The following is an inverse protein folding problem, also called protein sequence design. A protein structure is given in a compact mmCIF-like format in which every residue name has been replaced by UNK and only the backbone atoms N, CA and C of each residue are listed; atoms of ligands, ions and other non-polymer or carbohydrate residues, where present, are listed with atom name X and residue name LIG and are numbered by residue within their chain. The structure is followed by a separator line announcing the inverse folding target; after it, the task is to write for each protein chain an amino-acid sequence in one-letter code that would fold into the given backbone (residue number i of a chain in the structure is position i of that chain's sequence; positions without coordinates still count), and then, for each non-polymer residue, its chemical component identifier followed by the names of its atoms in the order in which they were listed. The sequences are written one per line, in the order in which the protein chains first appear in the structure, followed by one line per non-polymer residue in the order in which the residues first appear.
data_IF_727234844107
#
_entry.id   IF_727234844107
#
_cell.length_a   1.000
_cell.length_b   1.000
_cell.length_c   1.000
_cell.angle_alpha   90.00
_cell.angle_beta   90.00
_cell.angle_gamma   90.00
#
_symmetry.space_group_name_H-M   'P 1'
#
loop_
_entity.id
_entity.type
_entity.pdbx_description
1 polymer ?
#
# COMPACT_ATOMS: atom_id res chain seq x y z
N UNK A 1 9.66 7.67 24.77
CA UNK A 1 11.10 7.13 24.26
C UNK A 1 11.00 6.44 22.88
N UNK A 2 9.80 6.39 22.35
CA UNK A 2 9.70 5.00 21.25
C UNK A 2 9.25 5.36 19.92
N UNK A 3 9.15 6.57 19.90
CA UNK A 3 9.02 7.81 18.37
C UNK A 3 10.30 7.34 17.82
N UNK A 4 11.53 7.12 18.05
CA UNK A 4 12.85 7.28 17.27
C UNK A 4 12.90 5.88 16.89
N UNK A 5 12.23 4.59 17.28
CA UNK A 5 12.60 3.44 16.39
C UNK A 5 11.49 3.26 15.75
N UNK A 6 10.68 4.30 15.30
CA UNK A 6 9.32 4.14 14.05
C UNK A 6 10.20 4.96 12.67
N UNK A 7 10.70 5.73 13.03
CA UNK A 7 11.64 6.27 11.82
C UNK A 7 13.10 5.43 11.62
N UNK A 8 13.34 4.02 11.71
CA UNK A 8 14.49 3.30 11.51
C UNK A 8 14.28 2.71 10.52
N UNK A 9 12.96 2.15 10.38
CA UNK A 9 12.55 1.14 9.87
C UNK A 9 11.86 1.84 8.23
N UNK A 10 11.59 3.13 7.99
CA UNK A 10 11.67 3.72 6.92
C UNK A 10 12.60 4.18 6.14
N UNK A 11 14.22 4.34 6.53
CA UNK A 11 15.20 4.65 5.47
C UNK A 11 16.33 3.43 5.13
N UNK A 12 15.66 2.19 5.52
CA UNK A 12 16.53 1.05 5.01
C UNK A 12 16.55 0.84 3.65
N UNK A 13 15.43 1.70 2.88
CA UNK A 13 14.62 0.90 1.51
C UNK A 13 15.59 1.53 0.56
N UNK A 14 16.80 3.15 0.90
CA UNK A 14 16.63 4.21 -0.24
C UNK A 14 18.50 3.98 -0.07
N UNK A 15 19.27 2.84 0.02
CA UNK A 15 20.62 2.91 -0.15
C UNK A 15 20.91 1.73 -0.45
N UNK A 16 21.29 1.40 -1.72
CA UNK A 16 21.94 0.56 -2.49
C UNK A 16 21.87 0.69 -3.94
N UNK A 17 22.84 2.09 -4.33
CA UNK A 17 23.83 2.20 -6.08
C UNK A 17 24.87 2.76 -5.66
N UNK A 18 25.80 3.03 -5.92
CA UNK A 18 27.25 2.81 -5.93
C UNK A 18 28.44 2.67 -5.41
N UNK A 19 29.31 1.75 -6.08
CA UNK A 19 30.72 1.20 -6.39
C UNK A 19 30.92 0.78 -7.51
N UNK A 20 31.49 1.61 -8.51
CA UNK A 20 32.48 1.30 -9.89
C UNK A 20 33.51 0.48 -9.57
N UNK A 21 33.93 0.05 -10.32
CA UNK A 21 34.74 -0.16 -11.79
C UNK A 21 35.66 -1.41 -11.25
N UNK A 22 36.90 -1.82 -12.21
CA UNK A 22 36.32 -1.77 -13.35
C UNK A 22 37.13 -3.30 -14.35
N UNK A 23 37.08 -3.49 -15.18
CA UNK A 23 37.48 -4.19 -16.67
C UNK A 23 38.87 -5.17 -16.16
N UNK A 24 38.31 -6.48 -16.48
CA UNK A 24 39.36 -7.33 -17.67
C UNK A 24 38.20 -7.86 -18.60
N UNK A 25 38.56 -7.71 -19.57
CA UNK A 25 38.08 -8.57 -20.57
C UNK A 25 39.16 -9.83 -20.35
N UNK A 26 37.55 -10.65 -21.03
CA UNK A 26 38.61 -12.15 -21.67
C UNK A 26 37.15 -12.51 -22.63
N UNK A 27 37.64 -12.68 -23.79
CA UNK A 27 37.20 -13.26 -25.06
C UNK A 27 37.18 -14.84 -24.69
N UNK A 28 35.76 -15.69 -24.50
CA UNK A 28 35.91 -16.83 -24.33
C UNK A 28 34.43 -17.32 -25.29
N UNK A 29 34.91 -17.55 -26.29
CA UNK A 29 34.09 -18.97 -27.24
C UNK A 29 32.57 -19.21 -26.77
N UNK A 30 31.63 -18.56 -27.69
CA UNK A 30 30.38 -19.49 -27.38
C UNK A 30 30.42 -20.87 -28.61
N UNK A 31 29.44 -22.06 -27.75
CA UNK A 31 29.16 -22.91 -28.70
C UNK A 31 27.69 -22.82 -28.99
N UNK A 32 27.84 -22.77 -30.22
CA UNK A 32 26.16 -22.79 -30.53
C UNK A 32 25.41 -23.59 -29.92
N UNK A 33 24.12 -23.60 -30.30
CA UNK A 33 22.90 -24.48 -30.12
C UNK A 33 22.72 -24.98 -29.24
N UNK A 34 21.03 -24.04 -28.81
CA UNK A 34 20.33 -24.94 -28.35
C UNK A 34 18.60 -23.79 -27.96
N UNK A 35 18.37 -24.26 -28.64
CA UNK A 35 16.63 -23.39 -28.86
C UNK A 35 15.87 -23.72 -28.12
N UNK A 36 15.61 -23.37 -26.61
CA UNK A 36 14.39 -24.10 -26.14
C UNK A 36 13.96 -23.20 -26.24
N UNK A 37 12.35 -24.02 -26.52
CA UNK A 37 10.79 -23.62 -27.10
C UNK A 37 10.04 -22.81 -26.10
N UNK A 38 10.07 -21.61 -26.42
CA UNK A 38 9.51 -19.98 -26.00
C UNK A 38 8.46 -20.41 -24.76
N UNK A 39 9.11 -20.02 -23.07
CA UNK A 39 8.22 -19.40 -22.44
C UNK A 39 8.14 -18.16 -22.97
N UNK A 40 6.98 -17.68 -23.65
CA UNK A 40 6.92 -16.11 -23.71
C UNK A 40 6.74 -15.63 -22.31
N UNK A 41 7.66 -14.64 -22.29
CA UNK A 41 7.73 -13.85 -20.74
C UNK A 41 6.49 -13.09 -20.94
N UNK A 42 5.61 -13.03 -19.61
CA UNK A 42 4.21 -12.54 -19.80
C UNK A 42 4.52 -11.09 -19.67
N UNK A 43 3.21 -10.51 -20.18
CA UNK A 43 3.32 -8.65 -20.68
C UNK A 43 4.10 -8.09 -19.65
N UNK A 44 4.05 -7.31 -19.82
CA UNK A 44 4.76 -6.03 -18.98
C UNK A 44 3.64 -5.69 -17.95
N UNK A 45 2.58 -5.84 -18.22
CA UNK A 45 1.42 -5.14 -17.32
C UNK A 45 1.37 -6.81 -16.27
N UNK A 46 1.44 -7.78 -16.68
CA UNK A 46 0.99 -8.75 -15.35
C UNK A 46 2.26 -9.03 -14.58
N UNK A 47 3.35 -8.93 -14.99
CA UNK A 47 4.78 -8.30 -13.63
C UNK A 47 4.02 -7.36 -12.83
N UNK A 48 3.69 -6.49 -13.46
CA UNK A 48 3.67 -4.97 -12.58
C UNK A 48 2.24 -5.58 -11.77
N UNK A 49 1.04 -6.50 -12.26
CA UNK A 49 0.23 -6.38 -11.67
C UNK A 49 0.44 -7.33 -10.08
N UNK A 50 1.34 -8.60 -10.65
CA UNK A 50 2.18 -9.73 -9.57
C UNK A 50 2.80 -8.58 -8.81
N UNK A 51 3.87 -7.60 -9.04
CA UNK A 51 4.19 -6.78 -7.87
C UNK A 51 3.76 -6.23 -7.22
N UNK A 52 2.49 -5.80 -7.24
CA UNK A 52 1.58 -4.88 -6.76
C UNK A 52 1.36 -5.81 -5.61
N UNK A 53 1.13 -7.00 -6.11
CA UNK A 53 0.19 -8.05 -5.25
C UNK A 53 1.21 -8.30 -4.18
N UNK A 54 2.10 -8.42 -4.51
CA UNK A 54 3.43 -8.90 -3.27
C UNK A 54 4.05 -7.82 -2.89
N UNK A 55 4.20 -6.61 -2.99
CA UNK A 55 3.90 -5.73 -2.92
C UNK A 55 2.79 -5.02 -1.41
N UNK A 56 1.53 -5.84 -1.37
CA UNK A 56 0.46 -5.79 -1.01
C UNK A 56 0.47 -6.36 0.13
N UNK A 57 0.92 -7.57 0.03
CA UNK A 57 0.83 -8.57 0.78
C UNK A 57 1.87 -8.33 2.16
N UNK A 58 3.44 -8.06 1.64
CA UNK A 58 3.85 -7.29 2.66
C UNK A 58 3.70 -6.50 3.21
N UNK A 59 3.08 -5.52 3.23
CA UNK A 59 2.45 -4.16 3.67
C UNK A 59 1.06 -4.18 4.66
N UNK A 60 0.63 -5.95 4.16
CA UNK A 60 -0.33 -5.79 5.17
C UNK A 60 0.05 -6.95 6.21
N UNK A 61 0.97 -7.77 6.14
CA UNK A 61 1.94 -8.66 7.07
C UNK A 61 3.00 -7.76 8.28
N UNK A 62 2.84 -6.42 7.76
CA UNK A 62 3.75 -6.04 8.44
C UNK A 62 2.62 -4.57 9.38
N UNK A 63 1.93 -4.40 8.82
CA UNK A 63 0.91 -3.53 9.98
C UNK A 63 0.07 -4.30 10.68
N UNK A 64 -0.20 -5.48 10.81
CA UNK A 64 -0.70 -6.62 11.22
C UNK A 64 0.47 -6.87 12.60
N UNK A 65 1.42 -6.89 12.16
CA UNK A 65 2.63 -7.29 13.19
C UNK A 65 3.18 -5.72 13.86
N UNK A 66 2.98 -4.76 13.31
CA UNK A 66 2.92 -2.94 13.95
C UNK A 66 1.52 -3.26 15.05
N UNK A 67 0.58 -3.83 14.70
CA UNK A 67 -0.77 -3.56 15.56
C UNK A 67 -0.35 -4.32 16.45
N UNK A 68 0.01 -5.91 16.21
CA UNK A 68 -0.18 -6.53 17.60
C UNK A 68 1.34 -6.27 18.66
N UNK A 69 2.48 -5.61 18.42
CA UNK A 69 3.59 -4.99 18.93
C UNK A 69 2.81 -3.66 19.83
N UNK A 70 2.09 -2.88 19.40
CA UNK A 70 1.33 -2.01 20.35
C UNK A 70 0.06 -1.87 20.91
N UNK A 71 -0.52 -2.96 20.51
CA UNK A 71 -1.61 -3.04 21.32
C UNK A 71 -2.27 -3.66 22.91
N UNK A 72 -0.67 -4.24 22.89
CA UNK A 72 -0.87 -5.58 24.62
C UNK A 72 -2.14 -6.05 24.59
N UNK A 73 -2.72 -6.85 23.97
CA UNK A 73 -3.68 -7.43 23.90
C UNK A 73 -3.27 -8.88 24.66
N UNK A 74 -4.09 -9.26 26.02
CA UNK A 74 -4.18 -10.49 26.50
C UNK A 74 -4.82 -11.65 25.66
N UNK A 75 -4.74 -12.66 25.87
CA UNK A 75 -5.10 -14.08 25.18
C UNK A 75 -6.54 -13.76 24.94
N UNK A 76 -7.53 -13.37 25.64
CA UNK A 76 -8.48 -13.39 25.72
C UNK A 76 -9.09 -12.04 24.11
N UNK A 77 -8.52 -10.89 24.67
CA UNK A 77 -8.72 -9.95 24.05
C UNK A 77 -8.51 -10.16 22.23
N UNK A 78 -6.91 -10.93 22.15
CA UNK A 78 -6.70 -11.17 21.01
C UNK A 78 -7.45 -12.31 19.85
N UNK A 79 -7.99 -12.83 21.00
CA UNK A 79 -9.12 -14.20 20.66
C UNK A 79 -10.23 -13.56 19.92
N UNK A 80 -10.62 -12.33 20.53
CA UNK A 80 -11.66 -11.73 20.52
C UNK A 80 -11.72 -10.29 19.16
N UNK A 81 -10.32 -10.07 19.22
CA UNK A 81 -9.85 -8.94 18.65
C UNK A 81 -9.77 -9.36 16.92
N UNK A 82 -8.78 -10.15 16.95
CA UNK A 82 -8.46 -10.68 15.59
C UNK A 82 -9.04 -11.19 14.33
N UNK A 83 -10.43 -11.74 14.57
CA UNK A 83 -11.66 -12.07 13.47
C UNK A 83 -11.74 -10.61 12.99
N UNK A 84 -12.32 -9.55 13.94
CA UNK A 84 -12.83 -8.11 13.71
C UNK A 84 -12.10 -6.99 12.83
N UNK A 85 -10.38 -7.38 13.49
CA UNK A 85 -9.62 -6.78 12.48
C UNK A 85 -9.30 -7.31 10.97
N UNK A 86 -9.33 -8.61 10.93
CA UNK A 86 -8.80 -9.03 9.69
C UNK A 86 -10.46 -9.09 8.73
N UNK A 87 -11.55 -8.94 8.90
CA UNK A 87 -13.00 -8.78 8.18
C UNK A 87 -12.62 -6.94 8.37
N UNK A 88 -12.17 -6.00 8.78
CA UNK A 88 -11.83 -4.16 8.90
C UNK A 88 -10.88 -4.27 7.62
N UNK A 89 -9.74 -5.31 7.67
CA UNK A 89 -8.87 -5.28 6.83
C UNK A 89 -9.34 -5.42 5.05
N UNK A 90 -10.27 -6.83 5.68
CA UNK A 90 -10.57 -6.98 4.02
C UNK A 90 -11.90 -6.31 3.15
N UNK A 91 -12.49 -5.30 3.97
CA UNK A 91 -13.65 -4.51 3.52
C UNK A 91 -12.93 -3.09 3.28
N UNK A 92 -11.76 -2.82 4.08
CA UNK A 92 -10.54 -1.53 3.92
C UNK A 92 -9.75 -1.93 2.69
N UNK A 93 -8.85 -2.92 2.05
CA UNK A 93 -8.81 -3.65 1.40
C UNK A 93 -9.39 -3.43 -0.05
N UNK A 94 -10.91 -3.48 -0.24
CA UNK A 94 -11.85 -3.78 -1.35
C UNK A 94 -11.57 -2.25 -1.87
N UNK A 95 -12.01 -1.20 -0.71
CA UNK A 95 -12.15 0.32 -0.75
C UNK A 95 -10.67 1.02 -1.37
N UNK A 96 -9.36 0.51 -1.07
CA UNK A 96 -8.24 0.19 -1.40
C UNK A 96 -7.89 0.50 -2.59
N UNK A 97 -8.63 -1.09 -3.31
CA UNK A 97 -8.84 -1.61 -4.76
C UNK A 97 -9.51 -0.07 -5.58
N UNK A 98 -10.62 -0.05 -5.11
CA UNK A 98 -11.38 1.79 -6.23
C UNK A 98 -10.25 2.83 -6.06
N UNK A 99 -9.17 3.00 -4.77
CA UNK A 99 -8.26 4.33 -5.33
C UNK A 99 -7.37 3.73 -6.24
N UNK A 100 -6.54 2.44 -5.94
CA UNK A 100 -5.42 2.04 -6.86
C UNK A 100 -5.74 2.17 -8.61
N UNK A 101 -7.17 1.60 -8.25
CA UNK A 101 -7.73 1.92 -9.93
C UNK A 101 -7.89 3.53 -10.33
N UNK A 102 -8.48 4.26 -9.58
CA UNK A 102 -8.53 5.41 -9.68
C UNK A 102 -7.49 6.68 -9.97
N UNK A 103 -6.55 5.93 -8.91
CA UNK A 103 -5.04 6.29 -9.29
C UNK A 103 -4.24 6.66 -10.85
N UNK A 104 -4.62 4.64 -11.34
CA UNK A 104 -4.06 4.62 -12.62
C UNK A 104 -4.85 5.16 -13.83
N UNK A 105 -6.06 4.93 -13.98
CA UNK A 105 -7.00 5.92 -14.73
C UNK A 105 -6.09 7.25 -14.70
N UNK A 106 -6.05 8.39 -13.36
CA UNK A 106 -5.44 9.05 -13.54
C UNK A 106 -4.48 9.64 -14.19
N UNK A 107 -3.40 8.25 -13.98
CA UNK A 107 -1.95 8.57 -14.71
C UNK A 107 -2.05 7.98 -16.18
N UNK A 108 -3.01 7.81 -16.65
CA UNK A 108 -3.22 7.79 -18.42
C UNK A 108 -4.00 8.88 -18.82
N UNK A 109 -4.08 9.77 -18.20
CA UNK A 109 -5.19 11.29 -18.78
C UNK A 109 -4.32 12.43 -18.56
N UNK A 110 -3.76 12.37 -17.04
CA UNK A 110 -3.88 13.59 -15.97
C UNK A 110 -2.51 14.76 -17.49
N UNK A 111 -2.24 14.34 -18.25
CA UNK A 111 -1.59 15.30 -19.00
C UNK A 111 -2.90 16.11 -20.52
N UNK A 112 -3.67 15.18 -20.25
CA UNK A 112 -4.76 15.93 -21.31
C UNK A 112 -5.97 16.42 -20.67
N UNK A 113 -6.62 15.72 -19.37
CA UNK A 113 -7.33 15.49 -18.81
C UNK A 113 -8.61 17.10 -18.88
N UNK A 114 -9.86 16.57 -18.97
CA UNK A 114 -10.42 17.86 -19.20
C UNK A 114 -11.37 18.25 -18.11
N UNK A 115 -11.82 19.48 -17.93
CA UNK A 115 -12.49 19.71 -17.04
C UNK A 115 -13.89 18.81 -16.66
N UNK A 116 -14.40 17.98 -17.10
CA UNK A 116 -15.09 17.00 -16.72
C UNK A 116 -14.35 15.55 -15.99
N UNK A 117 -13.45 15.37 -16.87
CA UNK A 117 -12.83 14.27 -16.00
C UNK A 117 -12.25 14.51 -15.08
N UNK A 118 -11.45 15.56 -14.93
CA UNK A 118 -11.55 16.12 -12.99
C UNK A 118 -12.08 16.64 -12.38
N UNK A 119 -13.48 16.90 -12.75
CA UNK A 119 -14.72 16.91 -11.79
C UNK A 119 -14.83 15.44 -11.27
N UNK A 120 -14.76 14.32 -12.88
CA UNK A 120 -15.35 13.31 -11.70
C UNK A 120 -13.94 12.69 -11.22
N UNK A 121 -12.86 13.05 -11.44
CA UNK A 121 -12.21 12.27 -10.34
C UNK A 121 -12.01 13.14 -9.16
N UNK A 122 -12.33 13.96 -8.88
CA UNK A 122 -12.42 14.83 -7.93
C UNK A 122 -13.50 14.22 -6.81
N UNK A 123 -15.11 13.58 -7.31
CA UNK A 123 -16.02 13.20 -6.87
C UNK A 123 -16.03 11.69 -6.70
N UNK A 124 -15.27 10.65 -7.29
CA UNK A 124 -14.81 9.69 -7.06
C UNK A 124 -13.88 9.69 -5.63
N UNK A 125 -12.77 10.05 -5.78
CA UNK A 125 -11.42 10.49 -4.43
C UNK A 125 -12.85 10.90 -3.20
N UNK A 126 -13.54 11.92 -3.22
CA UNK A 126 -14.03 12.28 -2.26
C UNK A 126 -15.09 11.04 -1.65
N UNK A 127 -15.38 10.20 -2.72
CA UNK A 127 -16.30 8.87 -2.21
C UNK A 127 -15.47 7.98 -1.45
N UNK A 128 -14.47 7.64 -2.27
CA UNK A 128 -13.20 6.44 -1.69
C UNK A 128 -13.02 7.27 -0.04
N UNK A 129 -12.95 8.52 -0.05
CA UNK A 129 -12.64 9.09 1.62
C UNK A 129 -13.74 8.97 2.86
N UNK A 130 -15.13 9.24 1.96
CA UNK A 130 -16.42 8.83 2.91
C UNK A 130 -16.42 7.65 3.05
N UNK A 131 -16.04 6.26 2.01
CA UNK A 131 -16.39 4.81 2.54
C UNK A 131 -15.35 4.56 3.52
N UNK A 132 -14.00 5.05 3.39
CA UNK A 132 -13.24 4.59 4.56
C UNK A 132 -13.59 5.37 5.72
N UNK A 133 -13.98 6.56 5.80
CA UNK A 133 -14.88 6.84 7.36
C UNK A 133 -16.07 6.31 7.39
N UNK A 134 -16.72 6.32 6.80
CA UNK A 134 -17.93 5.37 7.26
C UNK A 134 -17.11 4.04 7.77
N UNK A 135 -16.61 2.93 7.16
CA UNK A 135 -15.93 2.06 7.13
C UNK A 135 -15.64 2.00 8.63
N UNK A 136 -14.77 3.12 8.79
CA UNK A 136 -14.10 2.82 10.31
C UNK A 136 -15.37 3.34 11.56
N UNK A 137 -15.88 3.83 11.07
CA UNK A 137 -17.44 3.70 12.01
C UNK A 137 -18.17 3.22 12.22
N UNK A 138 -18.43 1.92 11.28
CA UNK A 138 -19.32 0.65 11.33
C UNK A 138 -18.09 -0.27 12.16
N UNK A 139 -16.75 -0.14 12.32
CA UNK A 139 -16.16 -1.02 12.91
C UNK A 139 -15.90 -0.50 14.58
N UNK A 140 -15.97 0.74 15.06
CA UNK A 140 -15.94 1.03 16.44
C UNK A 140 -17.23 0.48 17.27
N UNK A 141 -17.67 0.11 17.10
CA UNK A 141 -18.59 -1.07 18.18
C UNK A 141 -18.19 -2.48 18.20
N UNK A 142 -17.72 -2.63 16.66
CA UNK A 142 -17.37 -4.09 16.89
C UNK A 142 -16.26 -4.60 17.55
N UNK A 143 -15.05 -3.46 18.16
CA UNK A 143 -14.08 -3.06 18.51
C UNK A 143 -14.55 -3.28 20.09
N UNK A 144 -15.00 -2.41 20.37
CA UNK A 144 -15.79 -2.16 21.70
C UNK A 144 -15.79 -3.13 22.24
N UNK A 145 -16.91 -4.15 21.81
CA UNK A 145 -17.24 -5.46 22.18
C UNK A 145 -15.98 -6.49 22.37
N UNK A 146 -15.30 -6.30 21.32
CA UNK A 146 -13.89 -7.20 21.42
C UNK A 146 -12.92 -6.82 22.63
N UNK A 147 -12.95 -5.46 22.76
CA UNK A 147 -11.73 -4.31 23.71
C UNK A 147 -12.21 -3.84 24.40
N UNK A 148 -11.58 -3.00 25.15
CA UNK A 148 -11.85 -2.01 25.86
C UNK A 148 -11.81 -0.90 24.95
N UNK A 149 -12.34 0.55 25.08
CA UNK A 149 -12.87 1.75 24.20
C UNK A 149 -11.07 2.36 24.10
N UNK A 150 -10.14 2.56 25.60
CA UNK A 150 -8.99 3.07 25.35
C UNK A 150 -8.43 1.75 24.11
N UNK A 151 -8.30 0.68 24.31
CA UNK A 151 -7.80 0.17 23.28
C UNK A 151 -7.97 -0.03 21.81
N UNK A 152 -9.83 0.24 21.90
CA UNK A 152 -10.27 0.42 20.80
C UNK A 152 -9.74 2.07 20.06
N UNK A 153 -9.46 2.43 20.75
CA UNK A 153 -9.01 4.29 20.77
C UNK A 153 -7.27 4.48 20.07
N UNK A 154 -6.92 3.15 20.86
CA UNK A 154 -5.43 3.46 20.59
C UNK A 154 -5.05 2.65 18.66
N UNK A 155 -5.99 1.58 18.60
CA UNK A 155 -5.98 1.11 17.63
C UNK A 155 -6.70 1.90 16.21
N UNK A 156 -7.85 2.48 16.60
CA UNK A 156 -7.81 3.91 15.72
C UNK A 156 -7.19 4.86 15.19
N UNK A 157 -5.99 5.11 16.26
CA UNK A 157 -5.11 5.95 16.41
C UNK A 157 -3.91 5.03 15.53
N UNK A 158 -3.81 3.82 15.79
CA UNK A 158 -2.61 3.12 14.54
C UNK A 158 -2.78 3.60 13.49
N UNK A 159 -4.19 2.68 13.11
CA UNK A 159 -4.82 2.50 11.59
C UNK A 159 -4.46 3.78 11.09
N UNK A 160 -5.21 4.76 11.85
CA UNK A 160 -4.98 6.25 10.78
C UNK A 160 -3.93 6.62 10.73
N UNK A 161 -2.92 6.53 11.35
CA UNK A 161 -1.40 6.64 11.22
C UNK A 161 -0.66 5.87 10.22
N UNK A 162 -1.17 4.65 10.03
CA UNK A 162 -0.30 3.53 9.12
C UNK A 162 -1.00 4.51 7.60
N UNK A 163 -2.49 4.57 7.35
CA UNK A 163 -3.16 5.09 6.68
C UNK A 163 -2.40 6.12 5.90
N UNK A 164 -2.18 7.44 7.35
CA UNK A 164 -1.43 8.61 6.67
C UNK A 164 -0.21 8.52 6.04
N UNK A 165 0.67 7.88 6.35
CA UNK A 165 1.95 7.22 6.05
C UNK A 165 1.39 6.44 4.31
N UNK A 166 0.80 5.75 4.20
CA UNK A 166 0.81 5.07 2.44
C UNK A 166 0.11 6.04 1.97
N UNK A 167 -0.89 7.14 2.19
CA UNK A 167 -1.32 8.00 1.49
C UNK A 167 -0.31 8.94 0.85
N UNK A 168 0.56 9.47 2.23
CA UNK A 168 1.75 11.01 1.67
C UNK A 168 2.42 9.93 0.71
N UNK A 169 2.97 8.70 0.83
CA UNK A 169 3.60 7.94 -0.15
C UNK A 169 3.18 7.88 -1.78
N UNK A 170 1.58 7.33 -1.48
CA UNK A 170 0.88 7.55 -2.97
C UNK A 170 1.30 8.90 -3.73
N UNK A 171 0.54 10.14 -2.25
CA UNK A 171 0.27 11.23 -3.05
C UNK A 171 1.59 11.83 -3.71
N UNK A 172 3.31 11.46 -3.27
CA UNK A 172 4.24 12.12 -3.63
C UNK A 172 4.50 11.35 -4.99
N UNK A 173 3.63 10.18 -5.60
CA UNK A 173 4.35 9.84 -6.82
C UNK A 173 2.69 10.22 -7.67
N UNK A 174 2.03 10.99 -7.53
CA UNK A 174 0.92 11.01 -8.15
C UNK A 174 0.99 12.70 -8.94
N UNK A 175 1.48 12.84 -10.13
CA UNK A 175 1.66 14.45 -10.55
C UNK A 175 0.69 15.07 -10.45
N UNK A 176 0.29 16.25 -10.33
CA UNK A 176 -0.25 16.84 -10.02
C UNK A 176 -0.87 17.26 -11.92
N UNK A 177 -2.36 18.34 -12.00
CA UNK A 177 -3.02 18.58 -13.03
C UNK A 177 -2.25 19.72 -13.45
N UNK A 178 -1.62 19.97 -15.27
CA UNK A 178 -1.21 20.95 -15.49
C UNK A 178 -2.34 21.95 -15.86
N UNK A 179 -2.91 22.61 -15.10
CA UNK A 179 -3.45 23.93 -15.48
C UNK A 179 -3.37 25.00 -16.32
N UNK A 180 -1.88 25.08 -17.78
CA UNK A 180 -0.88 26.14 -18.26
C UNK A 180 -1.68 25.50 -19.80
N UNK A 181 -2.63 24.83 -19.97
CA UNK A 181 -3.39 24.07 -20.98
C UNK A 181 -4.29 24.49 -21.40
#
# INVERSE_FOLDING_TARGET
MHIKKLLAVVVCISALVCAGAPMFAQAAQQPAGQSVPGASAPPPSANLDRDIQLLREDVRSQRKQLVAANMNLTADEATKFWPVYDQYTAEAAKIGDSRVALIKEYAQSYATITDAQANDFMKRAAAIDQQFTALRSKYVPQFENAISAKKTALWFQLDRRLDLLINLQLAANIPLVDVSK
#
